data_IF_901028066245
#
_entry.id   IF_901028066245
#
_cell.length_a   1.000
_cell.length_b   1.000
_cell.length_c   1.000
_cell.angle_alpha   90.00
_cell.angle_beta   90.00
_cell.angle_gamma   90.00
#
_symmetry.space_group_name_H-M   'P 1'
#
loop_
_entity.id
_entity.type
_entity.pdbx_description
1 polymer ?
#
# COMPACT_ATOMS: atom_id res chain seq x y z
N UNK A 1 5.98 -9.64 -15.64
CA UNK A 1 6.01 -8.80 -14.47
C UNK A 1 5.01 -8.18 -13.32
N UNK A 2 4.57 -8.57 -12.35
CA UNK A 2 3.56 -8.16 -11.43
C UNK A 2 4.22 -6.32 -11.53
N UNK A 3 3.11 -5.34 -11.28
CA UNK A 3 3.29 -4.42 -10.88
C UNK A 3 3.92 -3.76 -9.69
N UNK A 4 4.69 -2.87 -9.64
CA UNK A 4 5.43 -2.30 -8.46
C UNK A 4 4.22 -1.90 -7.56
N UNK A 5 4.39 -2.00 -6.47
CA UNK A 5 3.04 -1.73 -5.23
C UNK A 5 3.12 -0.21 -4.89
N UNK A 6 2.35 0.99 -5.32
CA UNK A 6 2.23 1.85 -4.73
C UNK A 6 1.93 2.44 -3.47
N UNK A 7 1.87 3.31 -2.74
CA UNK A 7 1.88 3.98 -1.50
C UNK A 7 0.70 3.42 -0.74
N UNK A 8 -0.26 3.61 -1.12
CA UNK A 8 -1.61 2.49 -0.37
C UNK A 8 -1.85 1.06 -0.72
N UNK A 9 -0.85 0.41 -1.34
CA UNK A 9 -0.63 -0.44 -1.44
C UNK A 9 0.02 -1.29 -0.35
N UNK A 10 1.14 -0.27 -0.41
CA UNK A 10 2.29 -0.44 0.82
C UNK A 10 1.28 -0.53 2.27
N UNK A 11 0.66 0.37 2.49
CA UNK A 11 0.11 1.23 3.43
C UNK A 11 -1.00 -0.28 4.19
N UNK A 12 -1.58 -0.43 2.56
CA UNK A 12 -2.90 -1.66 2.89
C UNK A 12 -1.93 -2.97 3.59
N UNK A 13 -1.13 -3.29 2.91
CA UNK A 13 -0.54 -4.27 3.70
C UNK A 13 0.24 -4.24 4.35
N UNK A 14 0.29 -3.03 5.01
CA UNK A 14 1.43 -3.11 6.50
C UNK A 14 -0.59 -3.30 7.37
N UNK A 15 -1.25 -2.37 7.30
CA UNK A 15 -2.44 -2.33 7.70
C UNK A 15 -3.36 -3.52 8.08
N UNK A 16 -3.10 -4.48 7.43
CA UNK A 16 -3.53 -6.20 7.17
C UNK A 16 -2.38 -6.54 8.78
N UNK A 17 -1.07 -6.61 8.33
CA UNK A 17 -0.23 -7.48 8.59
C UNK A 17 -0.05 -7.07 10.36
N UNK A 18 -0.33 -5.69 10.53
CA UNK A 18 -0.39 -5.21 11.59
C UNK A 18 -2.10 -5.65 12.65
N UNK A 19 -2.93 -6.30 12.01
CA UNK A 19 -4.21 -7.24 12.49
C UNK A 19 -4.93 -5.46 13.07
N UNK A 20 -5.49 -4.41 12.62
CA UNK A 20 -5.50 -3.20 12.86
C UNK A 20 -6.93 -3.48 12.73
N UNK A 21 -7.41 -4.01 12.17
CA UNK A 21 -8.92 -4.83 12.07
C UNK A 21 -8.35 -6.30 12.31
N UNK A 22 -9.13 -6.42 13.49
CA UNK A 22 -9.13 -7.80 13.64
C UNK A 22 -9.91 -8.94 12.82
N UNK A 23 -9.78 -9.97 12.57
CA UNK A 23 -10.30 -10.94 11.53
C UNK A 23 -11.62 -11.42 12.82
N UNK A 24 -11.85 -11.27 13.98
CA UNK A 24 -12.94 -11.26 14.85
C UNK A 24 -14.25 -10.01 13.71
N UNK A 25 -13.74 -9.21 13.96
CA UNK A 25 -14.27 -7.93 14.16
C UNK A 25 -14.68 -7.93 11.92
N UNK A 26 -13.61 -8.45 11.36
CA UNK A 26 -14.32 -8.20 9.95
C UNK A 26 -13.23 -9.21 9.31
N UNK A 27 -13.74 -10.13 8.43
CA UNK A 27 -12.83 -10.80 7.52
C UNK A 27 -13.14 -10.84 6.28
N UNK A 28 -13.97 -9.49 5.66
CA UNK A 28 -14.07 -9.58 4.00
C UNK A 28 -12.82 -8.51 3.85
N UNK A 29 -12.02 -8.53 2.62
CA UNK A 29 -11.18 -7.64 2.39
C UNK A 29 -11.31 -6.62 2.11
N UNK A 30 -13.16 -6.75 1.35
CA UNK A 30 -13.54 -5.23 0.30
C UNK A 30 -13.97 -4.65 1.65
N UNK A 31 -14.26 -4.79 2.75
CA UNK A 31 -14.63 -4.28 4.01
C UNK A 31 -13.15 -3.31 4.66
N UNK A 32 -12.13 -3.92 4.47
CA UNK A 32 -11.34 -3.91 4.93
C UNK A 32 -10.38 -2.98 4.63
N UNK A 33 -10.39 -3.12 3.00
CA UNK A 33 -9.97 -1.79 2.08
C UNK A 33 -10.34 -1.16 1.89
N UNK A 34 -11.92 -0.98 2.26
CA UNK A 34 -13.01 0.35 2.26
C UNK A 34 -12.69 1.18 3.83
N UNK A 35 -12.41 0.94 4.71
CA UNK A 35 -11.77 0.89 5.96
C UNK A 35 -10.06 2.08 5.96
N UNK A 36 -9.43 0.95 5.37
CA UNK A 36 -7.94 1.31 4.96
C UNK A 36 -8.17 2.73 4.10
N UNK A 37 -8.91 2.43 2.80
CA UNK A 37 -8.85 3.92 2.21
C UNK A 37 -9.32 5.28 2.62
N UNK A 38 -10.52 4.97 3.56
CA UNK A 38 -10.84 5.88 4.42
C UNK A 38 -9.54 6.59 5.45
N UNK A 39 -8.76 5.82 6.21
CA UNK A 39 -7.68 5.90 6.73
C UNK A 39 -6.91 7.21 6.23
N UNK A 40 -6.50 6.03 5.05
CA UNK A 40 -5.12 6.65 3.64
C UNK A 40 -5.86 7.72 3.87
N UNK A 41 -6.71 8.94 3.27
CA UNK A 41 -7.54 10.15 2.75
C UNK A 41 -7.52 10.71 4.11
N UNK A 42 -7.72 9.79 5.24
CA UNK A 42 -7.52 11.17 6.63
C UNK A 42 -6.17 11.31 6.91
N UNK A 43 -5.23 10.75 6.32
CA UNK A 43 -3.62 10.55 7.11
C UNK A 43 -3.38 11.55 6.22
N UNK A 44 -2.47 13.07 7.35
CA UNK A 44 -1.45 14.10 6.83
C UNK A 44 -0.33 13.35 5.89
N UNK A 45 -0.16 14.33 5.32
CA UNK A 45 0.68 14.49 4.16
C UNK A 45 2.29 13.64 4.70
N UNK A 46 2.87 13.91 5.82
CA UNK A 46 3.88 13.46 6.65
C UNK A 46 3.57 12.24 7.30
N UNK A 47 2.37 11.70 7.76
CA UNK A 47 1.87 10.42 7.87
C UNK A 47 2.31 9.79 6.32
N UNK A 48 2.07 10.44 5.26
CA UNK A 48 1.68 9.47 4.27
C UNK A 48 3.40 9.75 3.35
N UNK A 49 4.11 10.31 3.73
CA UNK A 49 5.56 10.18 3.57
C UNK A 49 6.54 9.16 3.46
N UNK A 50 6.23 8.64 4.41
CA UNK A 50 6.98 7.17 4.36
C UNK A 50 6.73 6.33 3.17
N UNK A 51 5.45 6.25 2.75
CA UNK A 51 4.98 5.11 2.27
C UNK A 51 5.16 5.49 1.06
N UNK A 52 4.57 6.62 0.30
CA UNK A 52 5.19 7.73 -0.92
C UNK A 52 6.97 7.58 -1.29
N UNK A 53 8.00 7.34 -0.61
CA UNK A 53 9.18 7.44 -0.30
C UNK A 53 9.47 5.37 -0.80
N UNK A 54 8.88 4.77 0.14
CA UNK A 54 9.08 3.34 -0.04
C UNK A 54 8.21 2.94 -1.53
N UNK A 55 7.14 3.41 -1.88
CA UNK A 55 6.84 3.23 -3.19
C UNK A 55 7.31 3.58 -4.71
N UNK A 56 8.41 5.07 -4.55
CA UNK A 56 9.03 5.54 -5.31
C UNK A 56 10.60 4.59 -5.44
N UNK A 57 10.61 3.95 -4.30
CA UNK A 57 12.32 3.12 -3.97
C UNK A 57 11.43 1.73 -4.60
N UNK A 58 10.37 1.51 -4.95
CA UNK A 58 9.79 -0.08 -5.25
C UNK A 58 9.49 0.02 -6.95
N UNK A 59 9.26 1.44 -7.51
CA UNK A 59 9.30 1.51 -8.93
C UNK A 59 10.49 1.50 -9.67
N UNK A 60 11.30 2.56 -8.22
CA UNK A 60 13.03 2.65 -9.16
C UNK A 60 13.42 1.36 -9.55
N UNK A 61 13.24 0.41 -8.20
CA UNK A 61 13.92 -0.89 -8.03
C UNK A 61 13.49 -1.84 -9.31
N UNK A 62 12.23 -1.45 -9.46
CA UNK A 62 11.25 -2.33 -10.59
C UNK A 62 11.55 -2.29 -11.74
N UNK A 63 11.94 -0.53 -11.95
CA UNK A 63 12.44 -0.19 -13.56
C UNK A 63 14.07 -1.02 -13.54
N UNK A 64 15.17 -0.85 -12.77
CA UNK A 64 16.32 -1.68 -12.66
C UNK A 64 16.61 -2.34 -13.24
N UNK A 65 15.07 -3.63 -12.37
CA UNK A 65 15.66 -4.87 -12.49
C UNK A 65 14.74 -5.33 -13.98
N UNK A 66 14.01 -4.41 -14.47
CA UNK A 66 13.02 -4.85 -15.47
C UNK A 66 13.59 -3.72 -16.23
N UNK A 67 13.64 -3.29 -16.97
CA UNK A 67 14.58 -1.90 -18.46
C UNK A 67 13.56 -2.08 -18.86
N UNK A 68 12.93 -3.28 -19.67
CA UNK A 68 11.75 -3.12 -20.48
C UNK A 68 10.74 -3.35 -20.10
N UNK A 69 10.03 -3.34 -18.88
CA UNK A 69 9.01 -3.20 -18.39
C UNK A 69 8.19 -2.27 -18.98
N UNK A 70 6.94 -2.57 -20.01
CA UNK A 70 5.81 -1.55 -19.64
C UNK A 70 4.65 -1.77 -19.47
N UNK A 71 3.55 -0.27 -19.17
CA UNK A 71 2.15 -0.93 -18.64
C UNK A 71 1.24 0.04 -19.34
#
# INVERSE_FOLDING_TARGET
VPRPRNAFILFRCDFVAQNKVPRSVEKDHRNISRIAGRIWQSMSDSQRAPWVSMAEQEKERHRQVYPEYQY
#
